data_IF_747287619104
#
_entry.id   IF_747287619104
#
_cell.length_a   1.000
_cell.length_b   1.000
_cell.length_c   1.000
_cell.angle_alpha   90.00
_cell.angle_beta   90.00
_cell.angle_gamma   90.00
#
_symmetry.space_group_name_H-M   'P 1'
#
loop_
_entity.id
_entity.type
_entity.pdbx_description
1 polymer ?
#
# COMPACT_ATOMS: atom_id res chain seq x y z
N UNK A 1 2.09 7.69 19.80
CA UNK A 1 2.95 7.52 18.59
C UNK A 1 2.04 7.83 17.87
N UNK A 2 2.78 9.46 17.05
CA UNK A 2 2.71 9.98 16.07
C UNK A 2 1.97 9.35 14.64
N UNK A 3 1.12 9.00 14.09
CA UNK A 3 0.35 7.79 13.39
C UNK A 3 1.05 8.70 12.00
N UNK A 4 1.37 9.56 11.94
CA UNK A 4 1.62 10.24 10.32
C UNK A 4 3.27 9.54 10.30
N UNK A 5 3.93 8.64 11.09
CA UNK A 5 4.68 8.02 10.37
C UNK A 5 4.96 6.28 10.41
N UNK A 6 3.99 5.74 10.36
CA UNK A 6 3.47 4.54 10.29
C UNK A 6 3.01 4.30 8.77
N UNK A 7 3.49 3.82 8.20
CA UNK A 7 2.94 3.19 6.44
C UNK A 7 2.59 1.69 6.33
N UNK A 8 1.48 1.98 7.02
CA UNK A 8 0.50 -0.15 7.14
C UNK A 8 -0.53 -0.19 5.81
N UNK A 9 -0.99 0.87 5.58
CA UNK A 9 -1.87 0.79 4.29
C UNK A 9 -1.95 1.61 3.17
N UNK A 10 -2.25 1.03 2.48
CA UNK A 10 -2.07 1.56 1.11
C UNK A 10 -3.48 1.46 0.27
N UNK A 11 -4.10 2.36 -0.20
CA UNK A 11 -5.61 2.81 -0.81
C UNK A 11 -5.55 3.36 -2.13
N UNK A 12 -6.14 3.11 -2.79
CA UNK A 12 -6.71 3.46 -4.24
C UNK A 12 -7.64 4.71 -4.22
N UNK A 13 -7.35 5.94 -4.30
CA UNK A 13 -8.24 6.75 -4.38
C UNK A 13 -7.79 7.76 -5.67
N UNK A 14 -9.28 8.65 -5.44
CA UNK A 14 -9.26 9.68 -6.75
C UNK A 14 -9.80 10.52 -6.43
N UNK A 15 -9.90 11.78 -7.24
CA UNK A 15 -10.81 13.34 -7.02
C UNK A 15 -10.85 13.14 -8.48
N UNK A 16 -12.09 13.97 -8.65
CA UNK A 16 -12.68 14.70 -10.12
C UNK A 16 -12.20 16.09 -10.16
N UNK A 17 -11.67 17.10 -8.88
CA UNK A 17 -11.62 18.24 -8.82
C UNK A 17 -10.04 18.61 -7.96
N UNK A 18 -9.43 18.00 -7.73
CA UNK A 18 -8.10 17.47 -6.57
C UNK A 18 -7.94 18.06 -5.58
N UNK A 19 -9.34 18.43 -4.64
CA UNK A 19 -10.05 18.96 -3.54
C UNK A 19 -10.21 18.05 -2.87
N UNK A 20 -11.45 17.14 -3.43
CA UNK A 20 -11.90 15.92 -2.72
C UNK A 20 -12.04 14.66 -3.27
N UNK A 21 -11.49 14.06 -2.39
CA UNK A 21 -10.85 12.64 -2.28
C UNK A 21 -11.59 11.29 -2.17
N UNK A 22 -11.91 10.67 -2.88
CA UNK A 22 -12.62 9.69 -2.62
C UNK A 22 -11.66 8.04 -2.32
N UNK A 23 -11.88 7.68 -1.42
CA UNK A 23 -10.66 5.94 -1.12
C UNK A 23 -11.94 4.97 -1.58
N UNK A 24 -11.38 4.64 -3.19
CA UNK A 24 -12.00 3.39 -3.98
C UNK A 24 -11.83 1.47 -3.30
N UNK A 25 -10.89 1.98 -3.17
CA UNK A 25 -10.33 0.54 -2.07
C UNK A 25 -9.22 0.29 -1.31
N UNK A 26 -9.39 -0.32 -0.33
CA UNK A 26 -8.01 -0.67 -0.05
C UNK A 26 -7.03 -1.79 -0.21
N UNK A 27 -6.02 -1.36 -1.10
CA UNK A 27 -5.10 -2.37 -2.00
C UNK A 27 -4.33 -3.25 -0.57
N UNK A 28 -3.15 -2.63 0.05
CA UNK A 28 -2.43 -3.43 1.62
C UNK A 28 -3.16 -2.63 2.77
N UNK A 29 -3.33 -3.55 3.51
CA UNK A 29 -3.33 -3.39 4.88
C UNK A 29 -3.23 -4.38 5.95
N UNK A 30 -2.29 -4.22 7.40
CA UNK A 30 -2.04 -5.09 7.87
C UNK A 30 -2.09 -4.88 9.79
N UNK A 31 -2.60 -5.22 10.54
CA UNK A 31 -3.15 -5.31 11.51
C UNK A 31 -2.22 -5.41 13.26
N UNK A 32 -0.58 -5.14 12.72
CA UNK A 32 0.39 -5.29 13.51
C UNK A 32 1.34 -4.30 12.57
N UNK A 33 0.85 -2.87 13.38
CA UNK A 33 1.62 -1.60 12.35
C UNK A 33 2.97 -1.28 13.01
N UNK A 34 3.26 -2.14 14.21
CA UNK A 34 4.37 -1.86 14.71
C UNK A 34 5.82 -2.43 13.85
N UNK A 35 5.36 -3.56 13.67
CA UNK A 35 5.97 -4.46 12.94
C UNK A 35 6.28 -4.78 11.65
N UNK A 36 5.01 -4.67 10.96
CA UNK A 36 4.61 -4.48 8.96
C UNK A 36 4.28 -3.02 8.63
N UNK A 37 4.63 -2.76 7.39
CA UNK A 37 4.73 -1.76 6.82
C UNK A 37 5.15 -2.28 5.05
N UNK A 38 3.79 -1.13 4.44
CA UNK A 38 4.28 -1.43 2.94
C UNK A 38 5.02 0.30 2.70
N UNK A 39 5.82 0.34 1.81
CA UNK A 39 6.68 2.09 2.45
C UNK A 39 6.75 2.01 0.93
N UNK A 40 7.38 3.34 0.46
CA UNK A 40 7.82 3.91 -0.71
C UNK A 40 7.69 3.34 -1.55
N UNK A 41 6.05 3.50 -2.15
CA UNK A 41 5.42 3.08 -2.90
C UNK A 41 5.87 3.34 -4.43
N UNK A 42 5.64 2.79 -5.61
CA UNK A 42 5.87 3.37 -6.76
C UNK A 42 4.98 2.63 -7.72
N UNK A 43 4.15 3.16 -8.51
CA UNK A 43 3.01 2.65 -9.27
C UNK A 43 3.31 3.09 -10.75
N UNK A 44 2.56 2.30 -11.65
CA UNK A 44 2.76 2.54 -13.03
C UNK A 44 1.11 2.28 -13.44
N UNK A 45 0.85 2.41 -14.47
CA UNK A 45 -0.36 2.14 -15.31
C UNK A 45 0.14 1.09 -16.45
N UNK A 46 -0.54 -0.37 -16.47
CA UNK A 46 -0.72 -1.01 -17.42
C UNK A 46 -1.57 -1.38 -18.00
N UNK A 47 -2.18 -0.71 -19.02
CA UNK A 47 -3.29 -0.51 -19.54
C UNK A 47 -4.38 -0.80 -19.08
N UNK A 48 -5.28 -1.15 -18.66
CA UNK A 48 -6.31 -1.62 -17.77
C UNK A 48 -6.11 -1.84 -16.05
N UNK A 49 -5.23 -2.08 -15.89
CA UNK A 49 -4.49 -2.43 -14.93
C UNK A 49 -3.76 -1.28 -13.96
N UNK A 50 -3.39 -1.43 -12.75
CA UNK A 50 -2.40 -0.40 -11.69
C UNK A 50 -0.94 -1.58 -11.77
N UNK A 51 0.02 -1.29 -11.70
CA UNK A 51 1.07 -2.54 -11.11
C UNK A 51 1.65 -1.38 -10.17
N UNK A 52 2.01 -1.59 -9.29
CA UNK A 52 3.41 -1.58 -8.23
C UNK A 52 4.02 -1.62 -7.52
N UNK A 53 5.32 -1.36 -7.16
CA UNK A 53 6.41 -2.16 -6.18
C UNK A 53 6.27 -1.42 -4.89
N UNK A 54 6.31 -2.15 -3.71
CA UNK A 54 6.48 -1.71 -2.52
C UNK A 54 8.05 -2.45 -1.67
N UNK A 55 8.23 -1.55 -1.09
CA UNK A 55 9.38 -1.46 -0.04
C UNK A 55 8.70 -2.00 1.24
N UNK A 56 8.56 -3.73 1.60
CA UNK A 56 7.94 -4.36 2.62
C UNK A 56 8.43 -4.75 3.43
N UNK A 57 8.48 -4.02 4.96
CA UNK A 57 8.69 -5.23 6.17
C UNK A 57 7.44 -6.22 6.41
N UNK A 58 8.06 -7.66 6.17
CA UNK A 58 7.16 -8.82 6.82
C UNK A 58 8.24 -9.93 7.34
N UNK A 59 7.09 -10.78 7.87
CA UNK A 59 7.94 -11.59 8.12
C UNK A 59 8.50 -12.57 7.57
N UNK A 60 9.66 -12.77 7.85
CA UNK A 60 10.54 -13.84 6.66
C UNK A 60 10.66 -14.91 7.86
N UNK A 61 11.68 -15.95 6.93
CA UNK A 61 12.34 -17.33 8.25
C UNK A 61 13.25 -16.99 9.35
N UNK A 62 13.60 -15.79 9.12
CA UNK A 62 14.53 -15.33 10.44
C UNK A 62 13.47 -14.69 11.64
N UNK A 63 11.88 -14.83 11.22
CA UNK A 63 11.68 -13.87 12.10
C UNK A 63 10.24 -12.44 11.75
N UNK A 64 10.38 -11.62 13.03
CA UNK A 64 9.69 -10.25 12.44
C UNK A 64 10.51 -9.23 12.21
N UNK A 65 10.43 -8.59 11.44
CA UNK A 65 11.45 -7.39 10.79
C UNK A 65 11.24 -6.60 12.24
N UNK A 66 12.13 -5.89 12.54
CA UNK A 66 12.22 -4.81 13.99
C UNK A 66 11.22 -3.96 13.92
N UNK A 67 10.57 -2.78 12.96
CA UNK A 67 9.78 -2.65 12.86
C UNK A 67 9.47 -2.22 11.36
N UNK A 68 8.49 -1.72 11.51
CA UNK A 68 7.53 -1.60 10.33
C UNK A 68 7.84 -0.44 8.73
N UNK A 69 9.41 0.03 9.34
CA UNK A 69 10.36 0.53 8.19
C UNK A 69 11.19 0.39 8.21
N UNK A 70 11.41 -1.16 8.45
CA UNK A 70 13.28 -1.75 7.90
C UNK A 70 12.46 -3.01 7.27
N UNK A 71 11.88 -2.41 6.17
CA UNK A 71 11.64 -3.65 4.89
C UNK A 71 13.02 -4.32 4.82
N UNK A 72 12.27 -5.43 4.40
CA UNK A 72 13.26 -7.07 4.30
C UNK A 72 12.65 -7.31 2.82
N UNK A 73 11.72 -7.03 2.16
CA UNK A 73 11.11 -6.80 0.84
C UNK A 73 10.81 -6.38 -0.09
N UNK A 74 11.07 -6.49 -1.60
CA UNK A 74 10.42 -5.89 -2.58
C UNK A 74 9.46 -6.79 -3.06
N UNK A 75 8.14 -6.33 -2.88
CA UNK A 75 6.99 -6.98 -3.37
C UNK A 75 6.07 -6.11 -4.61
N UNK A 76 5.71 -6.88 -5.84
CA UNK A 76 5.23 -6.77 -6.70
C UNK A 76 3.87 -7.29 -6.78
N UNK A 77 2.70 -6.22 -7.30
CA UNK A 77 1.42 -6.23 -7.11
C UNK A 77 0.76 -5.70 -7.95
N UNK A 78 -0.15 -5.99 -7.93
CA UNK A 78 -1.44 -6.11 -9.59
C UNK A 78 -2.89 -5.60 -9.52
N UNK A 79 -3.28 -4.31 -9.62
CA UNK A 79 -5.15 -3.97 -9.14
C UNK A 79 -5.05 -4.11 -10.59
N UNK A 80 -6.20 -5.24 -10.64
CA UNK A 80 -6.93 -5.36 -12.18
C UNK A 80 -7.73 -4.83 -12.35
N UNK A 81 -8.21 -4.37 -13.65
CA UNK A 81 -9.45 -2.99 -14.37
C UNK A 81 -9.84 -2.18 -12.73
N UNK A 82 -8.21 -1.47 -12.69
CA UNK A 82 -8.90 -0.62 -11.43
C UNK A 82 -9.79 0.48 -11.61
N UNK A 83 -10.41 0.56 -12.60
CA UNK A 83 -11.64 1.39 -13.10
C UNK A 83 -13.20 0.78 -12.86
N UNK A 84 -13.07 -0.41 -12.17
CA UNK A 84 -14.01 -1.39 -11.98
C UNK A 84 -14.80 -0.95 -10.36
N UNK A 85 -14.10 -0.65 -9.67
CA UNK A 85 -13.70 -0.33 -8.13
C UNK A 85 -14.69 1.20 -7.68
N UNK A 86 -16.16 0.60 -7.35
CA UNK A 86 -16.88 1.74 -6.99
C UNK A 86 -16.38 2.86 -5.84
N UNK A 87 -16.99 3.67 -5.25
CA UNK A 87 -16.94 4.56 -4.27
C UNK A 87 -17.29 3.69 -3.08
N UNK A 88 -15.97 2.99 -1.99
CA UNK A 88 -16.65 2.87 -0.50
C UNK A 88 -17.35 3.92 0.47
#
# INVERSE_FOLDING_TARGET
MDGGAIRNTQVLMCSDNLTEWCIKDTVLTCDQPELYGFQYVDWQFDGKDIVFVSRTAWRDKTGNPPRQHDANYMTFHRIRNFRAFSKK
#
